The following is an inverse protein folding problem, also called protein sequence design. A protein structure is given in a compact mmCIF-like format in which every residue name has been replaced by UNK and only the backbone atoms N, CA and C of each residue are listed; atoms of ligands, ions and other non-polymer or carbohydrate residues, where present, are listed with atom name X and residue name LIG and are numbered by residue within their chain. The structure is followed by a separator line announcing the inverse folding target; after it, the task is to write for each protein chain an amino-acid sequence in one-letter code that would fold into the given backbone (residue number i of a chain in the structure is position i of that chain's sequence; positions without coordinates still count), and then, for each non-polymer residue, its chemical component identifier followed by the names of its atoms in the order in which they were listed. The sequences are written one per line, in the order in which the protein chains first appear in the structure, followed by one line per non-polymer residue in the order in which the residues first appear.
data_IF_416853137041
#
_entry.id   IF_416853137041
#
_cell.length_a   1.000
_cell.length_b   1.000
_cell.length_c   1.000
_cell.angle_alpha   90.00
_cell.angle_beta   90.00
_cell.angle_gamma   90.00
#
_symmetry.space_group_name_H-M   'P 1'
#
loop_
_entity.id
_entity.type
_entity.pdbx_description
1 polymer ?
#
# COMPACT_ATOMS: atom_id res chain seq x y z
N UNK A 1 -1.34 -21.27 10.62
CA UNK A 1 0.30 -20.75 10.50
C UNK A 1 0.04 -19.97 9.39
N UNK A 2 1.10 -19.13 9.99
CA UNK A 2 0.67 -17.71 9.16
C UNK A 2 1.64 -17.49 7.93
N UNK A 3 0.80 -18.05 6.78
CA UNK A 3 1.57 -17.90 5.44
C UNK A 3 1.30 -16.49 4.95
N UNK A 4 2.68 -15.56 4.71
CA UNK A 4 2.57 -14.38 4.71
C UNK A 4 2.47 -13.95 3.23
N UNK A 5 1.23 -13.93 2.40
CA UNK A 5 0.72 -13.36 1.27
C UNK A 5 0.64 -11.58 0.96
N UNK A 6 2.04 -11.59 0.73
CA UNK A 6 2.39 -10.18 -0.12
C UNK A 6 1.67 -9.91 -1.55
N UNK A 7 0.77 -11.10 -1.93
CA UNK A 7 0.26 -10.40 -3.34
C UNK A 7 -1.50 -9.92 -2.99
N UNK A 8 -1.45 -9.65 -1.81
CA UNK A 8 -2.97 -9.21 -1.37
C UNK A 8 -3.33 -8.02 -1.37
N UNK A 9 -2.28 -7.36 -1.58
CA UNK A 9 -2.12 -5.65 -1.01
C UNK A 9 -2.68 -4.62 -2.02
N UNK A 10 -3.46 -3.95 -2.53
CA UNK A 10 -4.58 -3.02 -2.64
C UNK A 10 -3.65 -2.15 -3.68
N UNK A 11 -3.79 -2.47 -5.11
CA UNK A 11 -3.02 -0.95 -5.95
C UNK A 11 -3.14 0.07 -4.82
N UNK A 12 -1.77 1.29 -5.33
CA UNK A 12 -2.22 2.41 -4.35
C UNK A 12 -1.26 3.43 -5.45
N UNK A 13 -3.06 4.32 -5.94
CA UNK A 13 -3.23 4.82 -6.57
C UNK A 13 -1.86 5.99 -6.60
N UNK A 14 -1.56 6.63 -7.72
CA UNK A 14 -0.85 8.15 -7.61
C UNK A 14 -1.41 8.74 -6.72
N UNK A 15 -0.79 9.97 -6.63
CA UNK A 15 -1.76 11.07 -5.68
C UNK A 15 -2.95 12.34 -6.58
N UNK A 16 -2.28 12.24 -7.84
CA UNK A 16 -3.08 12.72 -8.87
C UNK A 16 -4.61 11.54 -9.10
N UNK A 17 -4.42 10.76 -8.95
CA UNK A 17 -5.35 9.77 -9.72
C UNK A 17 -6.25 9.23 -8.12
N UNK A 18 -5.75 9.10 -7.56
CA UNK A 18 -6.66 9.02 -5.65
C UNK A 18 -7.43 10.39 -5.88
N UNK A 19 -7.27 11.40 -5.70
CA UNK A 19 -7.74 12.85 -5.83
C UNK A 19 -9.11 12.57 -7.22
N UNK A 20 -9.11 12.10 -8.20
CA UNK A 20 -9.48 11.96 -9.59
C UNK A 20 -10.93 11.04 -8.76
N UNK A 21 -10.55 10.07 -8.43
CA UNK A 21 -11.21 8.53 -7.83
C UNK A 21 -11.97 8.87 -6.85
N UNK A 22 -11.46 10.01 -5.54
CA UNK A 22 -12.53 10.32 -4.41
C UNK A 22 -13.20 11.63 -5.06
N UNK A 23 -12.66 12.57 -5.86
CA UNK A 23 -13.82 13.56 -6.48
C UNK A 23 -14.97 12.93 -7.11
N UNK A 24 -14.43 12.35 -7.89
CA UNK A 24 -15.34 11.57 -8.59
C UNK A 24 -16.41 10.66 -8.54
N UNK A 25 -16.33 10.21 -7.41
CA UNK A 25 -16.80 9.15 -6.64
C UNK A 25 -18.21 10.40 -5.57
N UNK A 26 -17.51 11.17 -4.90
CA UNK A 26 -18.08 12.70 -4.19
C UNK A 26 -19.46 12.89 -5.47
N UNK A 27 -19.10 13.18 -6.62
CA UNK A 27 -19.93 13.99 -7.59
C UNK A 27 -20.97 12.78 -7.50
N UNK A 28 -20.55 11.48 -8.36
CA UNK A 28 -21.67 10.81 -8.10
C UNK A 28 -22.55 10.07 -6.90
N UNK A 29 -21.76 10.16 -6.43
CA UNK A 29 -22.83 9.19 -5.05
C UNK A 29 -23.58 10.34 -4.06
N UNK A 30 -23.21 11.76 -4.07
CA UNK A 30 -23.86 12.76 -3.45
C UNK A 30 -24.84 13.74 -4.30
N UNK A 31 -25.85 13.72 -3.85
CA UNK A 31 -26.86 14.71 -4.37
C UNK A 31 -26.47 15.71 -4.97
N UNK A 32 -26.44 16.59 -6.47
CA UNK A 32 -25.80 18.28 -7.21
C UNK A 32 -26.66 18.81 -7.43
N UNK A 33 -27.70 19.00 -7.61
CA UNK A 33 -28.67 20.28 -7.60
C UNK A 33 -28.85 20.38 -6.37
N UNK A 34 -29.03 21.84 -6.19
CA UNK A 34 -29.03 22.99 -5.05
C UNK A 34 -30.38 23.85 -6.01
N UNK A 35 -30.73 24.76 -5.24
CA UNK A 35 -31.48 26.00 -5.01
C UNK A 35 -31.28 27.34 -4.41
N UNK A 36 -31.26 28.49 -5.22
CA UNK A 36 -30.85 29.77 -3.76
C UNK A 36 -32.48 29.58 -3.03
N UNK A 37 -33.32 29.55 -3.51
CA UNK A 37 -35.00 29.35 -3.00
C UNK A 37 -34.71 28.29 -1.60
N UNK A 38 -33.64 27.69 -1.17
CA UNK A 38 -33.83 26.59 -0.21
C UNK A 38 -34.00 27.06 1.41
N UNK A 39 -34.11 26.34 2.02
CA UNK A 39 -34.11 26.82 3.33
C UNK A 39 -32.71 26.65 3.58
N UNK A 40 -32.08 27.82 4.79
CA UNK A 40 -30.82 27.75 4.95
C UNK A 40 -30.19 26.32 5.38
N UNK A 41 -31.11 25.56 6.44
CA UNK A 41 -30.80 24.43 7.02
C UNK A 41 -30.71 23.58 5.86
N UNK A 42 -31.73 23.09 4.87
CA UNK A 42 -31.05 22.38 3.72
C UNK A 42 -29.76 22.85 3.10
N UNK A 43 -29.31 23.56 2.35
CA UNK A 43 -28.38 24.39 2.12
C UNK A 43 -27.23 23.95 2.89
N UNK A 44 -27.05 24.07 4.44
CA UNK A 44 -26.26 23.66 5.58
C UNK A 44 -25.70 21.56 5.09
N UNK A 45 -26.91 21.55 5.21
CA UNK A 45 -27.20 19.84 4.98
C UNK A 45 -26.41 19.40 3.67
N UNK A 46 -26.65 19.71 2.76
CA UNK A 46 -26.13 19.20 1.21
C UNK A 46 -24.69 19.47 1.60
N UNK A 47 -24.12 20.58 1.66
CA UNK A 47 -22.66 21.11 1.48
C UNK A 47 -21.85 20.28 2.79
N UNK A 48 -22.76 20.23 4.48
CA UNK A 48 -22.18 19.33 4.99
C UNK A 48 -21.49 17.71 4.87
N UNK A 49 -22.76 17.67 4.20
CA UNK A 49 -23.23 15.92 3.48
C UNK A 49 -21.94 15.78 2.70
N UNK A 50 -21.45 16.50 1.77
CA UNK A 50 -20.51 16.30 0.82
C UNK A 50 -19.12 16.50 1.31
N UNK A 51 -18.55 17.21 2.25
CA UNK A 51 -17.56 17.40 3.03
C UNK A 51 -17.18 15.99 3.97
N UNK A 52 -18.28 15.66 4.69
CA UNK A 52 -18.45 14.04 5.51
C UNK A 52 -17.76 13.08 4.43
N UNK A 53 -18.55 13.00 3.29
CA UNK A 53 -18.75 12.14 2.31
C UNK A 53 -17.23 11.71 1.86
N UNK A 54 -17.08 13.24 0.86
CA UNK A 54 -15.71 13.02 1.07
C UNK A 54 -14.33 13.00 2.02
N UNK A 55 -14.29 13.04 3.08
CA UNK A 55 -13.90 12.83 4.04
C UNK A 55 -13.80 11.61 4.76
N UNK A 56 -14.71 10.76 4.75
CA UNK A 56 -14.86 9.72 4.86
C UNK A 56 -14.41 8.56 3.71
N UNK A 57 -14.35 8.93 2.36
CA UNK A 57 -13.77 8.32 1.06
C UNK A 57 -12.23 8.44 1.46
N UNK A 58 -11.69 9.44 1.59
CA UNK A 58 -10.36 9.13 1.71
C UNK A 58 -9.78 8.81 3.23
N UNK A 59 -11.06 8.79 4.14
CA UNK A 59 -10.60 7.77 5.46
C UNK A 59 -10.15 5.96 4.97
N UNK A 60 -11.32 5.94 4.42
CA UNK A 60 -11.70 4.27 3.96
C UNK A 60 -10.40 4.03 2.90
N UNK A 61 -9.99 4.79 2.03
CA UNK A 61 -8.99 4.09 1.09
C UNK A 61 -7.23 4.12 1.51
N UNK A 62 -7.16 5.45 2.50
CA UNK A 62 -5.93 5.55 3.69
C UNK A 62 -5.59 4.69 4.70
N UNK A 63 -6.93 4.01 4.79
CA UNK A 63 -7.07 3.07 5.96
C UNK A 63 -6.81 1.45 5.48
N UNK A 64 -7.03 1.41 4.36
CA UNK A 64 -7.27 0.02 3.39
C UNK A 64 -5.43 -0.28 3.74
N UNK A 65 -4.91 1.00 2.62
CA UNK A 65 -3.07 0.94 2.94
C UNK A 65 -2.33 0.71 4.02
N UNK A 66 -3.02 1.52 4.93
CA UNK A 66 -2.16 1.57 6.47
C UNK A 66 -2.51 -0.18 6.84
N UNK A 67 -3.44 -0.96 6.70
CA UNK A 67 -3.74 -1.95 7.30
C UNK A 67 -3.31 -3.49 6.34
N UNK A 68 -3.79 -2.80 5.04
CA UNK A 68 -2.97 -4.07 4.26
C UNK A 68 -1.43 -3.99 3.96
N UNK A 69 -0.64 -3.10 4.28
CA UNK A 69 0.95 -3.11 4.52
C UNK A 69 1.49 -3.57 5.54
N UNK A 70 2.38 -4.90 5.76
CA UNK A 70 2.76 -5.54 7.14
C UNK A 70 3.32 -4.39 7.94
N UNK A 71 3.34 -4.81 9.30
CA UNK A 71 4.53 -4.17 9.75
C UNK A 71 5.39 -4.89 10.15
N UNK A 72 6.36 -4.41 9.60
CA UNK A 72 7.94 -4.97 10.30
C UNK A 72 7.93 -5.53 11.20
N UNK A 73 7.77 -4.86 12.35
CA UNK A 73 8.23 -5.63 13.90
C UNK A 73 6.99 -6.82 14.52
N UNK A 74 5.92 -6.54 13.56
CA UNK A 74 4.90 -7.86 14.44
C UNK A 74 5.27 -9.09 12.97
N UNK A 75 5.90 -9.24 12.20
CA UNK A 75 6.33 -10.34 11.13
C UNK A 75 7.50 -10.84 11.82
N UNK A 76 7.69 -12.42 11.21
CA UNK A 76 8.46 -13.33 11.90
C UNK A 76 10.19 -12.56 11.03
N UNK A 77 11.09 -13.32 12.10
CA UNK A 77 12.25 -12.11 12.16
C UNK A 77 12.75 -12.38 10.32
N UNK A 78 12.56 -13.30 9.52
CA UNK A 78 13.39 -13.91 8.17
C UNK A 78 12.81 -12.76 7.57
N UNK A 79 11.45 -12.26 7.28
CA UNK A 79 10.87 -11.39 7.06
C UNK A 79 11.22 -9.91 6.41
N UNK A 80 11.22 -9.99 8.50
CA UNK A 80 11.75 -8.60 9.05
C UNK A 80 13.31 -8.26 8.43
N UNK A 81 13.81 -8.99 8.24
CA UNK A 81 15.46 -8.96 7.79
C UNK A 81 15.30 -8.39 6.74
N UNK A 82 14.74 -9.64 6.16
CA UNK A 82 14.45 -9.27 4.15
C UNK A 82 14.02 -8.32 4.10
N UNK A 83 13.43 -7.76 4.49
CA UNK A 83 12.42 -6.57 4.45
C UNK A 83 13.36 -5.33 4.73
N UNK A 84 14.44 -5.24 5.51
CA UNK A 84 15.14 -4.06 5.96
C UNK A 84 16.18 -4.21 4.93
N UNK A 85 16.97 -5.17 4.34
CA UNK A 85 17.63 -5.21 3.61
C UNK A 85 17.33 -4.62 2.47
N UNK A 86 16.11 -5.15 1.97
CA UNK A 86 15.17 -4.67 0.41
C UNK A 86 15.08 -3.30 0.36
N UNK A 87 14.41 -2.69 1.67
CA UNK A 87 13.44 -1.19 1.83
C UNK A 87 14.06 -0.10 2.01
N UNK A 88 14.96 -0.60 3.27
CA UNK A 88 15.42 0.48 4.44
C UNK A 88 13.95 0.35 5.39
N UNK A 89 14.06 -0.39 6.53
CA UNK A 89 13.06 -0.36 7.03
C UNK A 89 12.16 0.86 7.73
N UNK A 90 13.64 2.35 7.72
CA UNK A 90 12.94 3.83 8.10
C UNK A 90 12.49 4.29 7.12
N UNK A 91 12.79 4.34 5.92
CA UNK A 91 11.49 4.92 5.11
C UNK A 91 10.58 4.34 4.96
N UNK A 92 10.61 3.35 4.94
CA UNK A 92 9.26 2.20 4.95
C UNK A 92 8.55 2.99 6.14
N UNK A 93 8.72 2.86 7.09
CA UNK A 93 7.88 3.22 8.53
C UNK A 93 8.09 4.61 8.21
N UNK A 94 8.72 5.64 7.64
CA UNK A 94 8.76 7.22 7.71
C UNK A 94 7.41 7.42 6.73
N UNK A 95 7.23 6.18 5.18
CA UNK A 95 6.13 6.53 4.37
C UNK A 95 4.66 5.90 5.16
N UNK A 96 4.74 5.37 5.26
CA UNK A 96 3.35 4.82 5.95
C UNK A 96 3.01 5.79 7.52
N UNK A 97 4.17 6.08 8.21
CA UNK A 97 3.64 7.30 9.00
C UNK A 97 3.31 8.45 8.65
N UNK A 98 3.45 9.11 7.01
CA UNK A 98 3.01 10.12 6.58
C UNK A 98 1.41 9.84 6.00
N UNK A 99 1.70 8.79 5.60
CA UNK A 99 -0.27 8.28 5.34
C UNK A 99 -1.03 8.16 6.30
N UNK A 100 -0.63 7.69 7.23
CA UNK A 100 -1.49 8.06 8.72
C UNK A 100 -1.62 10.12 9.17
N UNK A 101 -0.49 10.08 9.40
CA UNK A 101 -0.66 11.30 9.18
C UNK A 101 -1.70 12.45 8.53
N UNK A 102 -1.21 11.81 7.47
CA UNK A 102 -2.35 12.77 6.30
C UNK A 102 -3.79 12.13 6.91
N UNK A 103 -4.21 10.89 6.67
CA UNK A 103 -5.35 10.68 7.28
C UNK A 103 -6.05 11.14 8.40
N UNK A 104 -5.60 11.25 9.47
CA UNK A 104 -5.63 12.60 11.02
C UNK A 104 -5.32 13.99 10.54
N UNK A 105 -5.09 14.06 9.14
CA UNK A 105 -5.19 15.78 9.04
C UNK A 105 -6.38 15.91 8.29
N UNK A 106 -6.51 15.79 7.42
CA UNK A 106 -7.96 15.22 7.10
C UNK A 106 -9.48 15.28 7.73
N UNK A 107 -8.87 13.93 8.56
CA UNK A 107 -9.74 14.10 9.64
C UNK A 107 -10.09 15.42 10.31
N UNK A 108 -9.22 15.99 10.63
CA UNK A 108 -9.56 17.30 11.10
C UNK A 108 -9.86 18.75 10.47
N UNK A 109 -9.24 18.71 9.18
CA UNK A 109 -10.01 19.98 8.40
C UNK A 109 -11.70 19.49 8.13
N UNK A 110 -12.00 17.91 7.94
CA UNK A 110 -13.21 18.21 7.70
C UNK A 110 -14.37 18.36 9.17
N UNK A 111 -13.69 18.32 10.38
CA UNK A 111 -14.02 18.58 11.54
C UNK A 111 -14.24 19.92 12.02
N UNK A 112 -13.67 20.43 11.46
CA UNK A 112 -13.04 22.06 11.78
C UNK A 112 -13.87 22.76 10.59
N UNK A 113 -14.25 22.38 9.20
CA UNK A 113 -14.96 23.02 8.07
C UNK A 113 -16.27 22.50 7.84
N UNK A 114 -16.54 21.30 9.06
CA UNK A 114 -18.24 20.96 9.40
C UNK A 114 -18.75 21.73 10.34
N UNK A 115 -18.07 22.06 10.89
CA UNK A 115 -18.18 23.16 12.32
C UNK A 115 -18.58 24.74 11.68
N UNK A 116 -18.19 25.19 10.72
CA UNK A 116 -18.12 26.59 10.14
C UNK A 116 -19.32 26.48 9.51
N UNK A 117 -19.46 25.48 8.63
CA UNK A 117 -21.11 25.17 7.92
C UNK A 117 -22.13 25.54 8.47
N UNK A 118 -21.82 25.03 9.77
CA UNK A 118 -23.11 24.87 10.59
C UNK A 118 -23.78 26.44 10.65
N UNK A 119 -22.90 27.82 10.34
CA UNK A 119 -23.04 29.01 10.64
C UNK A 119 -22.90 29.91 9.13
N UNK A 120 -23.15 28.50 7.88
CA UNK A 120 -23.31 29.25 6.83
C UNK A 120 -24.56 30.16 6.39
N UNK A 121 -24.28 31.57 6.07
CA UNK A 121 -25.40 32.44 6.32
C UNK A 121 -26.07 32.37 4.90
N UNK A 122 -25.39 31.97 3.44
CA UNK A 122 -25.94 32.12 2.29
C UNK A 122 -25.49 30.58 1.46
N UNK A 123 -25.52 30.70 0.11
CA UNK A 123 -25.56 29.60 -0.90
C UNK A 123 -24.32 29.71 -1.39
N UNK A 124 -24.03 31.18 -1.15
CA UNK A 124 -22.17 31.29 -1.90
C UNK A 124 -21.53 30.83 -0.50
N UNK A 125 -21.51 31.46 0.27
CA UNK A 125 -20.78 30.90 1.67
C UNK A 125 -20.70 29.83 1.80
N UNK A 126 -21.84 28.98 2.02
CA UNK A 126 -21.46 27.43 2.02
C UNK A 126 -20.75 26.83 1.13
N UNK A 127 -20.75 27.16 -0.36
CA UNK A 127 -20.32 26.92 -1.61
C UNK A 127 -18.89 26.82 -1.62
N UNK A 128 -18.26 28.30 -1.31
CA UNK A 128 -17.05 28.58 -0.73
C UNK A 128 -16.46 28.21 0.17
N UNK A 129 -17.03 27.51 1.21
CA UNK A 129 -16.32 26.93 2.82
C UNK A 129 -16.16 24.82 2.23
N UNK A 130 -17.04 24.60 1.08
CA UNK A 130 -16.86 22.89 0.90
C UNK A 130 -15.80 23.37 0.05
N UNK A 131 -15.97 24.20 -1.14
CA UNK A 131 -14.50 24.55 -2.57
C UNK A 131 -13.19 24.22 -1.53
N UNK A 132 -13.36 25.12 -0.03
CA UNK A 132 -12.01 25.05 0.58
C UNK A 132 -11.42 23.95 1.11
N UNK A 133 -12.43 23.29 1.93
CA UNK A 133 -12.67 21.67 2.54
C UNK A 133 -11.98 20.96 1.27
N UNK A 134 -12.46 20.64 0.87
CA UNK A 134 -11.92 19.96 -0.63
C UNK A 134 -10.95 20.08 -1.47
N UNK A 135 -10.37 21.18 -0.93
CA UNK A 135 -8.92 21.68 -1.83
C UNK A 135 -8.20 21.39 -0.98
N UNK A 136 -8.21 21.66 0.41
CA UNK A 136 -6.97 21.31 1.53
C UNK A 136 -7.05 19.75 1.20
N UNK A 137 -7.92 18.76 1.80
CA UNK A 137 -7.67 17.83 1.60
C UNK A 137 -6.95 17.38 0.14
N UNK A 138 -7.38 17.90 -0.38
CA UNK A 138 -6.53 17.58 -2.11
C UNK A 138 -5.40 18.11 -1.51
N UNK A 139 -4.85 19.25 -1.28
CA UNK A 139 -3.60 19.57 -1.05
C UNK A 139 -2.62 18.45 0.00
N UNK A 140 -3.42 18.30 1.05
CA UNK A 140 -3.03 17.11 1.81
C UNK A 140 -2.55 16.37 0.99
N UNK A 141 -3.02 15.28 -0.18
CA UNK A 141 -3.03 14.10 -0.35
C UNK A 141 -1.84 14.30 -1.83
N UNK A 142 -1.60 15.08 -2.07
CA UNK A 142 -0.37 16.05 -3.08
C UNK A 142 0.57 16.09 -2.42
N UNK A 143 0.78 16.60 -1.16
CA UNK A 143 1.90 16.95 -0.25
C UNK A 143 2.58 15.15 -0.20
N UNK A 144 1.94 13.92 0.77
CA UNK A 144 2.37 12.68 0.26
C UNK A 144 2.19 12.06 -0.77
N UNK A 145 2.07 12.31 -2.04
CA UNK A 145 2.77 11.77 -3.46
C UNK A 145 3.66 11.45 -3.83
N UNK A 146 4.98 11.30 -3.12
CA UNK A 146 6.01 10.89 -3.17
C UNK A 146 6.50 9.69 -2.23
N UNK A 147 5.21 9.55 -1.48
CA UNK A 147 5.15 8.40 0.04
C UNK A 147 4.08 7.50 -0.88
N UNK A 148 3.76 7.77 -1.88
CA UNK A 148 2.05 6.55 -2.13
C UNK A 148 3.20 6.31 -3.28
N UNK A 149 3.83 6.92 -4.22
CA UNK A 149 4.82 6.29 -5.62
C UNK A 149 5.84 4.95 -4.91
N UNK A 150 6.20 5.69 -3.63
CA UNK A 150 7.40 4.06 -2.83
C UNK A 150 6.51 3.45 -2.40
N UNK A 151 5.34 3.49 -1.87
CA UNK A 151 4.48 2.61 -1.32
C UNK A 151 3.95 1.29 -2.48
N UNK A 152 3.99 2.18 -3.69
CA UNK A 152 3.33 1.10 -4.82
C UNK A 152 4.46 0.53 -5.20
N UNK A 153 5.72 1.27 -5.62
CA UNK A 153 6.97 0.45 -5.63
C UNK A 153 7.43 -0.71 -5.25
N UNK A 154 7.11 -0.49 -3.11
CA UNK A 154 7.40 -1.36 -2.86
C UNK A 154 6.59 -2.41 -3.20
N UNK A 155 4.80 -2.38 -2.98
CA UNK A 155 3.67 -3.17 -3.42
C UNK A 155 4.07 -3.94 -4.45
N UNK A 156 4.65 -3.39 -5.55
CA UNK A 156 4.64 -4.46 -7.12
C UNK A 156 6.06 -5.38 -6.38
N UNK A 157 7.35 -4.98 -6.07
CA UNK A 157 7.94 -5.87 -5.72
C UNK A 157 7.91 -6.85 -4.45
N UNK A 158 6.84 -6.55 -3.40
CA UNK A 158 6.46 -7.77 -2.63
C UNK A 158 5.51 -8.66 -3.42
N UNK A 159 4.88 -8.23 -3.95
CA UNK A 159 3.87 -9.49 -4.65
C UNK A 159 4.80 -9.99 -5.25
N UNK A 160 6.05 -10.25 -5.74
CA UNK A 160 6.66 -10.68 -6.49
C UNK A 160 7.60 -11.83 -5.44
N UNK A 161 7.51 -11.62 -4.36
CA UNK A 161 8.57 -12.55 -3.03
C UNK A 161 7.74 -14.08 -3.52
N UNK A 162 8.89 -14.87 -2.99
CA UNK A 162 8.41 -16.36 -3.18
C UNK A 162 7.56 -16.31 -1.39
N UNK A 163 6.71 -16.78 -1.59
CA UNK A 163 6.03 -17.45 0.10
C UNK A 163 6.88 -18.94 0.52
N UNK A 164 7.55 -18.43 1.43
CA UNK A 164 8.58 -19.18 2.40
C UNK A 164 8.00 -19.57 3.69
N UNK A 165 7.89 -20.94 4.74
CA UNK A 165 7.39 -20.85 5.27
C UNK A 165 8.37 -21.29 6.12
N UNK A 166 8.68 -20.40 7.54
CA UNK A 166 10.16 -20.60 8.02
C UNK A 166 10.15 -21.75 8.92
N UNK A 167 8.97 -22.24 9.70
CA UNK A 167 8.89 -23.65 9.97
C UNK A 167 8.90 -24.85 9.34
N UNK A 168 8.33 -24.81 8.04
CA UNK A 168 8.90 -25.86 6.92
C UNK A 168 10.09 -26.60 6.72
N UNK A 169 10.07 -28.02 6.45
CA UNK A 169 11.37 -28.28 6.10
C UNK A 169 12.00 -27.92 4.87
N UNK A 170 12.97 -27.24 5.41
CA UNK A 170 13.51 -26.18 4.40
C UNK A 170 15.38 -26.66 4.32
N UNK A 171 15.75 -26.62 2.35
CA UNK A 171 16.95 -27.30 2.30
C UNK A 171 17.40 -26.04 1.75
N UNK A 172 18.44 -25.32 1.83
CA UNK A 172 18.92 -24.31 1.72
C UNK A 172 20.43 -24.44 0.94
N UNK A 173 20.50 -23.66 -0.39
CA UNK A 173 21.73 -24.29 -1.54
C UNK A 173 22.21 -22.96 -1.50
N UNK A 174 23.62 -23.06 -1.21
CA UNK A 174 24.31 -21.83 -1.00
C UNK A 174 25.65 -22.14 -1.65
N UNK A 175 26.47 -21.20 -1.75
CA UNK A 175 27.77 -21.16 -2.54
C UNK A 175 28.38 -20.36 -3.61
N UNK A 176 29.49 -20.10 -4.38
CA UNK A 176 29.90 -19.02 -4.81
C UNK A 176 29.00 -18.92 -6.11
N UNK A 177 29.49 -17.56 -6.84
CA UNK A 177 28.58 -17.22 -8.53
C UNK A 177 29.24 -18.64 -8.89
N UNK A 178 28.24 -19.08 -9.61
CA UNK A 178 28.50 -19.75 -11.15
C UNK A 178 29.21 -21.49 -10.82
N UNK A 179 28.49 -21.88 -9.64
CA UNK A 179 29.10 -22.99 -9.64
C UNK A 179 27.64 -24.22 -9.73
N UNK A 180 26.45 -23.56 -10.52
CA UNK A 180 25.82 -24.77 -10.49
C UNK A 180 24.37 -24.70 -9.97
N UNK A 181 24.18 -23.86 -8.67
CA UNK A 181 23.00 -23.85 -7.80
C UNK A 181 21.73 -23.78 -8.49
N UNK A 182 21.45 -22.77 -9.18
CA UNK A 182 20.16 -22.51 -9.84
C UNK A 182 19.96 -23.78 -10.79
N UNK A 183 20.83 -24.82 -11.47
CA UNK A 183 20.78 -25.60 -12.25
C UNK A 183 20.56 -27.00 -11.82
N UNK A 184 21.01 -26.55 -10.19
CA UNK A 184 20.48 -28.47 -9.39
C UNK A 184 19.39 -28.26 -9.10
N UNK A 185 18.23 -26.65 -8.76
CA UNK A 185 17.38 -26.43 -8.40
C UNK A 185 16.03 -26.71 -9.56
N UNK A 186 16.77 -26.42 -10.76
CA UNK A 186 15.55 -26.93 -11.48
C UNK A 186 15.62 -28.29 -12.01
N UNK A 187 16.32 -29.14 -11.57
CA UNK A 187 16.51 -30.50 -11.74
C UNK A 187 15.81 -31.49 -10.84
N UNK A 188 15.71 -30.81 -9.56
CA UNK A 188 15.34 -31.49 -8.18
C UNK A 188 13.79 -31.02 -7.73
N UNK A 189 13.06 -29.70 -8.67
CA UNK A 189 12.39 -29.21 -8.17
C UNK A 189 11.76 -28.76 -9.74
N UNK A 190 10.28 -28.08 -9.68
CA UNK A 190 9.17 -27.81 -10.54
C UNK A 190 9.74 -26.37 -10.81
N UNK A 191 10.61 -25.65 -10.36
CA UNK A 191 11.22 -24.02 -10.27
C UNK A 191 11.41 -24.01 -11.46
N UNK A 192 11.36 -22.72 -12.43
CA UNK A 192 12.19 -22.56 -13.40
C UNK A 192 12.68 -20.93 -13.08
N UNK A 193 14.11 -21.79 -12.82
CA UNK A 193 15.02 -20.68 -12.54
C UNK A 193 16.12 -20.02 -13.75
N UNK A 194 15.96 -19.35 -14.27
CA UNK A 194 16.77 -18.56 -15.24
C UNK A 194 18.51 -19.01 -14.99
N UNK A 195 19.61 -19.68 -15.81
CA UNK A 195 20.81 -19.81 -15.71
C UNK A 195 21.32 -19.62 -16.86
N UNK A 196 22.38 -18.85 -16.13
CA UNK A 196 23.20 -18.09 -17.50
C UNK A 196 24.66 -18.23 -17.14
N UNK A 197 25.73 -17.97 -17.84
CA UNK A 197 27.17 -18.45 -17.42
C UNK A 197 27.56 -17.12 -16.72
N UNK A 198 27.18 -16.06 -16.79
CA UNK A 198 27.49 -14.92 -16.20
C UNK A 198 27.29 -14.70 -14.40
N UNK A 199 27.82 -14.15 -13.54
CA UNK A 199 27.68 -13.91 -12.17
C UNK A 199 26.38 -13.74 -11.46
N UNK A 200 26.08 -13.67 -10.38
CA UNK A 200 25.04 -13.12 -9.87
C UNK A 200 23.22 -12.88 -10.53
N UNK A 201 23.75 -14.20 -11.84
CA UNK A 201 22.28 -14.39 -12.62
C UNK A 201 21.10 -14.34 -11.43
N UNK A 202 20.95 -14.82 -10.09
CA UNK A 202 20.12 -15.02 -9.10
C UNK A 202 20.07 -13.58 -8.41
N UNK A 203 19.48 -12.33 -8.68
CA UNK A 203 19.67 -11.67 -7.84
C UNK A 203 18.28 -11.50 -6.42
N UNK A 204 17.56 -12.37 -6.92
CA UNK A 204 16.58 -12.81 -5.66
C UNK A 204 16.37 -14.19 -5.26
N UNK A 205 15.89 -14.04 -4.48
CA UNK A 205 15.74 -15.70 -3.90
C UNK A 205 14.40 -16.36 -4.34
N UNK A 206 15.31 -17.67 -5.18
CA UNK A 206 13.77 -18.29 -5.12
C UNK A 206 13.78 -19.83 -4.69
N UNK A 207 12.45 -19.93 -4.50
CA UNK A 207 11.61 -21.29 -3.58
C UNK A 207 11.08 -22.15 -4.80
N UNK A 208 11.89 -23.72 -4.33
CA UNK A 208 11.31 -24.51 -5.20
C UNK A 208 10.84 -25.68 -4.07
N UNK A 209 9.78 -26.17 -4.66
CA UNK A 209 8.85 -27.24 -3.75
C UNK A 209 9.59 -28.82 -3.87
N UNK A 210 9.70 -29.90 -3.21
CA UNK A 210 9.88 -30.96 -4.08
C UNK A 210 9.49 -32.19 -2.58
N UNK A 211 9.13 -33.50 -3.11
CA UNK A 211 8.83 -34.47 -2.08
C UNK A 211 9.45 -35.98 -2.18
N UNK A 212 10.08 -35.50 -0.92
CA UNK A 212 11.16 -36.69 -0.58
C UNK A 212 10.27 -37.61 0.76
N UNK A 213 10.18 -39.04 0.50
CA UNK A 213 9.79 -40.06 1.22
C UNK A 213 8.61 -39.71 1.32
N UNK A 214 7.73 -38.99 0.81
CA UNK A 214 5.97 -38.12 0.96
C UNK A 214 5.71 -37.30 1.92
N UNK A 215 7.00 -36.54 2.20
CA UNK A 215 6.95 -35.43 2.85
C UNK A 215 7.46 -34.11 1.97
N UNK A 216 6.97 -32.97 2.37
CA UNK A 216 7.27 -31.82 1.27
C UNK A 216 8.42 -30.94 2.08
N UNK A 217 9.29 -31.06 1.12
CA UNK A 217 10.30 -29.75 1.30
C UNK A 217 10.71 -28.51 0.11
N UNK A 218 10.98 -27.93 1.28
CA UNK A 218 10.94 -26.41 0.42
C UNK A 218 12.29 -26.49 0.17
N UNK A 219 13.15 -25.98 -0.78
CA UNK A 219 14.42 -25.60 -1.48
C UNK A 219 14.95 -24.43 -2.06
N UNK A 220 15.12 -23.77 -1.38
CA UNK A 220 15.84 -22.40 -1.44
C UNK A 220 16.84 -22.09 -1.98
N UNK A 221 17.05 -21.37 -3.44
CA UNK A 221 18.13 -20.73 -4.17
C UNK A 221 18.76 -19.66 -3.54
N UNK A 222 20.00 -18.89 -3.56
CA UNK A 222 20.34 -18.20 -2.89
C UNK A 222 21.56 -17.40 -3.76
N UNK A 223 21.41 -16.33 -3.79
CA UNK A 223 22.45 -15.46 -4.74
C UNK A 223 23.85 -15.90 -4.05
N UNK A 224 24.82 -15.96 -4.96
CA UNK A 224 25.96 -16.26 -4.74
C UNK A 224 26.98 -14.94 -3.51
N UNK A 225 27.42 -15.70 -2.54
CA UNK A 225 27.94 -15.09 -1.99
C UNK A 225 29.47 -15.10 -2.47
N UNK A 226 30.13 -13.58 -2.26
CA UNK A 226 31.32 -13.83 -2.66
C UNK A 226 32.43 -13.10 -0.92
N UNK A 227 33.59 -14.22 -0.60
CA UNK A 227 34.14 -13.91 1.02
C UNK A 227 35.40 -12.36 0.40
#
# INVERSE_FOLDING_TARGET
MVQYNFKNITVVPSGKDFIDIILSRTQRQTPTVVHKRYAISRLRSFYMRKVKFTQQNFHEKLSTIINEFPRLDDIHPLYGDLLHVLYNKDHYKLAVGQVNTARNIITRIAKDYVRLLKYGDSLYRCKCLKVAALGRMCTVIKRIGPSLAYLEQIRQHMARLPSIDPNARTVLICGFPNVGKSSFINKITRADVDVQPYAFTTKSLFVGHTYYKCLPYQVIDTPGILD
#
